data_IF_313214923388
#
_entry.id   IF_313214923388
#
_cell.length_a   1.000
_cell.length_b   1.000
_cell.length_c   1.000
_cell.angle_alpha   90.00
_cell.angle_beta   90.00
_cell.angle_gamma   90.00
#
_symmetry.space_group_name_H-M   'P 1'
#
loop_
_entity.id
_entity.type
_entity.pdbx_description
1 polymer ?
#
# COMPACT_ATOMS: atom_id res chain seq x y z
N UNK A 1 -12.18 -13.67 6.80
CA UNK A 1 -12.51 -12.36 5.78
C UNK A 1 -13.46 -12.90 4.56
N UNK A 2 -14.10 -13.90 5.17
CA UNK A 2 -15.19 -14.16 4.27
C UNK A 2 -16.56 -13.54 4.56
N UNK A 3 -17.03 -12.78 3.75
CA UNK A 3 -18.49 -11.93 3.54
C UNK A 3 -18.30 -10.38 3.67
N UNK A 4 -17.29 -9.69 3.95
CA UNK A 4 -17.12 -8.15 4.04
C UNK A 4 -17.35 -7.99 2.15
N UNK A 5 -18.25 -6.83 2.22
CA UNK A 5 -18.27 -6.20 0.94
C UNK A 5 -17.12 -5.77 0.36
N UNK A 6 -16.35 -5.78 -0.71
CA UNK A 6 -15.17 -4.94 -0.48
C UNK A 6 -15.15 -3.94 -1.88
N UNK A 7 -15.08 -3.10 -2.16
CA UNK A 7 -14.91 -2.40 -3.55
C UNK A 7 -13.43 -1.88 -3.76
N UNK A 8 -12.94 -1.73 -4.98
CA UNK A 8 -11.90 -0.81 -5.07
C UNK A 8 -11.84 0.34 -5.90
N UNK A 9 -11.41 1.14 -5.23
CA UNK A 9 -11.20 2.81 -5.46
C UNK A 9 -10.28 2.62 -5.99
N UNK A 10 -10.01 3.94 -7.20
CA UNK A 10 -9.21 4.54 -7.97
C UNK A 10 -8.74 5.73 -7.43
N UNK A 11 -7.14 5.48 -6.65
CA UNK A 11 -6.95 6.73 -5.48
C UNK A 11 -5.69 7.64 -6.72
N UNK A 12 -5.73 7.75 -8.41
CA UNK A 12 -5.08 8.24 -9.08
C UNK A 12 -5.68 9.68 -9.03
N UNK A 13 -4.56 10.95 -8.78
CA UNK A 13 -5.22 12.25 -9.10
C UNK A 13 -6.12 12.66 -8.05
N UNK A 14 -6.24 12.06 -6.86
CA UNK A 14 -7.32 12.49 -6.04
C UNK A 14 -6.62 13.83 -5.39
N UNK A 15 -5.10 13.81 -5.04
CA UNK A 15 -4.38 14.78 -3.94
C UNK A 15 -4.37 15.83 -4.79
N UNK A 16 -5.30 16.44 -6.13
CA UNK A 16 -4.81 17.67 -7.18
C UNK A 16 -5.38 18.83 -6.62
N UNK A 17 -4.49 19.83 -5.57
CA UNK A 17 -5.50 21.07 -5.67
C UNK A 17 -4.09 21.76 -4.84
N UNK A 18 -5.25 22.80 -3.52
CA UNK A 18 -4.64 23.34 -2.63
C UNK A 18 -3.52 22.48 -1.40
N UNK A 19 -2.42 23.46 -1.33
CA UNK A 19 -1.07 22.41 -0.78
C UNK A 19 -1.16 22.37 0.88
N UNK A 20 -2.37 22.72 1.68
CA UNK A 20 -2.70 22.93 3.02
C UNK A 20 -3.45 21.68 3.09
N UNK A 21 -4.59 21.51 2.83
CA UNK A 21 -5.49 20.20 2.79
C UNK A 21 -5.61 19.03 2.07
N UNK A 22 -4.17 18.49 1.26
CA UNK A 22 -4.44 17.90 0.40
C UNK A 22 -5.11 16.57 0.53
N UNK A 23 -4.60 15.88 1.47
CA UNK A 23 -4.59 14.28 2.65
C UNK A 23 -5.99 14.37 2.43
N UNK A 24 -6.92 15.40 3.25
CA UNK A 24 -8.86 15.93 3.89
C UNK A 24 -9.10 15.58 2.21
N UNK A 25 -8.55 16.52 1.42
CA UNK A 25 -9.64 16.68 0.02
C UNK A 25 -9.66 15.30 -0.38
N UNK A 26 -8.29 14.68 -0.67
CA UNK A 26 -8.09 13.25 -1.44
C UNK A 26 -8.70 12.27 -0.66
N UNK A 27 -8.84 12.21 0.37
CA UNK A 27 -9.98 11.52 1.40
C UNK A 27 -11.01 11.74 1.14
N UNK A 28 -11.79 13.10 1.15
CA UNK A 28 -13.17 13.18 0.68
C UNK A 28 -13.99 12.57 -0.89
N UNK A 29 -12.49 13.07 -1.50
CA UNK A 29 -12.78 12.41 -2.83
C UNK A 29 -12.97 11.18 -2.77
N UNK A 30 -12.10 9.93 -2.34
CA UNK A 30 -11.85 8.56 -2.55
C UNK A 30 -13.15 8.13 -2.01
N UNK A 31 -13.64 8.40 -0.77
CA UNK A 31 -14.93 7.99 -0.54
C UNK A 31 -16.16 8.78 -1.13
N UNK A 32 -16.04 9.45 -1.97
CA UNK A 32 -16.98 10.09 -2.88
C UNK A 32 -17.22 9.25 -3.83
N UNK A 33 -15.86 8.46 -4.41
CA UNK A 33 -16.00 7.81 -5.48
C UNK A 33 -15.92 6.50 -5.80
N UNK A 34 -17.34 6.20 -6.63
CA UNK A 34 -17.11 5.02 -6.41
C UNK A 34 -16.43 4.18 -7.24
N UNK A 35 -16.59 3.13 -6.45
CA UNK A 35 -15.76 1.33 -6.63
C UNK A 35 -16.20 0.49 -7.29
N UNK A 36 -15.16 -0.23 -7.60
CA UNK A 36 -15.83 -1.96 -8.41
C UNK A 36 -15.73 -2.81 -7.56
N UNK A 37 -16.81 -4.11 -7.95
CA UNK A 37 -17.22 -4.32 -6.63
C UNK A 37 -15.64 -5.96 -7.14
N UNK A 38 -15.32 -5.81 -6.22
CA UNK A 38 -14.28 -7.10 -5.80
C UNK A 38 -14.74 -8.70 -5.68
N UNK A 39 -15.39 -9.64 -6.62
CA UNK A 39 -15.64 -10.46 -6.75
C UNK A 39 -15.19 -12.00 -6.61
N UNK A 40 -13.71 -11.74 -6.59
CA UNK A 40 -13.04 -13.08 -6.68
C UNK A 40 -11.74 -12.72 -5.56
N UNK A 41 -11.08 -13.47 -5.89
CA UNK A 41 -9.37 -13.52 -5.33
C UNK A 41 -8.54 -13.19 -6.56
N UNK A 42 -7.73 -12.19 -6.24
CA UNK A 42 -6.57 -11.78 -7.42
C UNK A 42 -5.11 -12.34 -7.52
N UNK A 43 -4.76 -12.13 -8.41
CA UNK A 43 -3.51 -12.20 -7.84
C UNK A 43 -2.23 -10.95 -7.88
N UNK A 44 -1.90 -10.94 -6.59
CA UNK A 44 -1.25 -9.70 -6.39
C UNK A 44 0.49 -9.78 -7.15
N UNK A 45 -0.10 -8.83 -8.23
CA UNK A 45 1.10 -7.59 -9.04
C UNK A 45 1.67 -6.40 -8.44
N UNK A 46 2.62 -6.52 -7.53
CA UNK A 46 3.22 -4.74 -6.65
C UNK A 46 3.53 -4.20 -7.90
N UNK A 47 3.25 -3.06 -7.93
CA UNK A 47 4.01 -2.44 -9.00
C UNK A 47 5.39 -1.65 -8.05
N UNK A 48 6.25 -1.44 -8.85
CA UNK A 48 7.31 -0.40 -8.80
C UNK A 48 6.87 0.30 -7.28
N UNK A 49 6.49 1.56 -7.92
CA UNK A 49 5.75 1.81 -6.55
C UNK A 49 5.67 1.33 -4.89
N UNK A 50 4.56 0.24 -5.04
CA UNK A 50 4.16 -0.13 -3.64
C UNK A 50 5.29 -0.99 -3.31
N UNK A 51 6.16 -1.64 -3.76
CA UNK A 51 7.98 -2.12 -3.69
C UNK A 51 8.75 -0.66 -2.78
N UNK A 52 8.85 -0.13 -3.42
CA UNK A 52 9.38 1.54 -2.74
C UNK A 52 9.02 1.72 -1.67
N UNK A 53 7.23 1.72 -1.32
CA UNK A 53 6.73 2.16 -0.41
C UNK A 53 7.06 1.34 0.73
N UNK A 54 7.21 -0.27 0.53
CA UNK A 54 7.48 -1.18 1.44
C UNK A 54 9.10 -1.21 2.34
N UNK A 55 9.32 -0.55 1.23
CA UNK A 55 10.88 -0.57 1.13
C UNK A 55 11.11 1.18 2.38
N UNK A 56 10.31 1.81 1.93
CA UNK A 56 10.50 3.04 3.02
C UNK A 56 10.18 2.80 4.38
N UNK A 57 8.71 1.85 4.27
CA UNK A 57 8.33 1.70 5.49
C UNK A 57 9.14 0.20 6.72
N UNK A 58 9.80 -0.02 5.64
CA UNK A 58 11.00 -1.12 6.59
C UNK A 58 12.11 0.03 7.12
N UNK A 59 12.64 1.04 6.58
CA UNK A 59 13.27 2.15 6.87
C UNK A 59 12.56 2.90 7.89
N UNK A 60 11.43 2.91 8.09
CA UNK A 60 10.87 3.68 9.17
C UNK A 60 11.07 2.80 10.32
N UNK A 61 10.31 1.56 10.43
CA UNK A 61 10.14 0.56 11.39
C UNK A 61 11.63 0.06 12.29
N UNK A 62 12.31 0.48 10.89
CA UNK A 62 14.25 0.18 11.71
C UNK A 62 14.76 1.21 12.21
N UNK A 63 13.88 2.19 12.77
CA UNK A 63 14.31 3.96 12.83
C UNK A 63 15.65 4.24 12.08
N UNK A 64 15.56 4.26 10.58
CA UNK A 64 16.43 4.86 9.78
C UNK A 64 17.42 3.64 9.47
N UNK A 65 17.29 2.58 10.16
CA UNK A 65 18.87 1.62 10.01
C UNK A 65 19.16 0.95 9.12
N UNK A 66 17.62 0.03 8.84
CA UNK A 66 18.01 -0.64 7.22
C UNK A 66 16.63 -0.40 6.53
N UNK A 67 16.85 -0.70 5.36
CA UNK A 67 15.89 -0.94 4.43
C UNK A 67 15.85 -2.36 3.25
N UNK A 68 14.96 -2.94 3.78
CA UNK A 68 15.07 -4.54 3.09
C UNK A 68 15.15 -4.46 1.30
N UNK A 69 15.58 -5.72 1.01
CA UNK A 69 16.18 -5.57 -0.95
C UNK A 69 14.62 -5.57 -1.25
N UNK A 70 14.48 -5.41 -2.83
CA UNK A 70 13.30 -5.58 -3.55
C UNK A 70 12.85 -6.80 -3.26
N UNK A 71 13.23 -8.19 -3.50
CA UNK A 71 12.76 -9.26 -3.26
C UNK A 71 11.94 -9.78 -1.69
N UNK A 72 12.79 -8.97 -0.64
CA UNK A 72 12.07 -9.23 0.35
C UNK A 72 10.77 -8.19 0.58
N UNK A 73 10.42 -7.37 -0.07
CA UNK A 73 9.62 -5.97 0.06
C UNK A 73 8.19 -6.93 -1.18
N UNK A 74 9.15 -7.73 -1.94
CA UNK A 74 7.88 -8.47 -2.64
C UNK A 74 6.88 -9.54 -1.97
N UNK A 75 7.86 -10.37 -1.23
CA UNK A 75 7.23 -11.31 -0.07
C UNK A 75 6.49 -10.57 0.95
N UNK A 76 6.90 -9.56 1.32
CA UNK A 76 6.28 -8.77 2.22
C UNK A 76 4.58 -8.30 1.34
N UNK A 77 4.67 -7.42 0.29
CA UNK A 77 3.75 -7.06 -0.38
C UNK A 77 2.66 -8.14 -1.21
N UNK A 78 3.26 -9.49 -1.37
CA UNK A 78 2.63 -11.16 -1.30
C UNK A 78 1.59 -11.11 0.14
N UNK A 79 2.01 -10.81 1.14
CA UNK A 79 1.79 -11.77 2.18
C UNK A 79 2.21 -12.52 2.96
N UNK A 80 3.56 -13.15 2.12
CA UNK A 80 4.69 -14.33 1.87
C UNK A 80 5.14 -14.17 3.58
N UNK A 81 5.45 -13.02 3.52
CA UNK A 81 6.52 -12.38 5.01
C UNK A 81 5.89 -10.91 5.91
N UNK A 82 6.52 -11.32 6.78
CA UNK A 82 5.85 -10.47 7.65
C UNK A 82 6.70 -9.23 7.54
N UNK A 83 6.61 -7.23 7.59
CA UNK A 83 7.90 -6.69 7.64
C UNK A 83 8.60 -6.93 8.87
N UNK A 84 7.92 -7.07 10.12
CA UNK A 84 9.28 -7.39 10.80
C UNK A 84 10.05 -8.78 10.93
N UNK A 85 9.72 -9.69 10.25
CA UNK A 85 10.19 -11.27 9.86
C UNK A 85 11.38 -10.80 8.67
N UNK A 86 10.97 -9.71 7.62
CA UNK A 86 11.81 -9.18 6.37
C UNK A 86 12.80 -8.07 7.06
N UNK A 87 12.56 -7.47 8.26
CA UNK A 87 13.56 -7.02 8.65
C UNK A 87 14.72 -7.69 9.14
N UNK A 88 14.29 -8.61 10.17
CA UNK A 88 15.16 -9.99 10.67
C UNK A 88 16.22 -10.30 9.94
N UNK A 89 15.33 -10.52 8.52
CA UNK A 89 16.68 -11.31 7.24
C UNK A 89 17.14 -10.76 6.24
N UNK A 90 17.08 -9.47 6.68
CA UNK A 90 17.61 -8.35 6.02
C UNK A 90 19.48 -7.82 6.33
#
# INVERSE_FOLDING_TARGET
LRGIETLEVNEYRTSQGSRIKTHLHAATRIALMGGSRVHHIRELNPTEGDLKEIQRQSRIMSLGNLTISTELARLVACGELTMEDAIKRA
#
